data_IF_550657703833
#
_entry.id   IF_550657703833
#
_cell.length_a   1.000
_cell.length_b   1.000
_cell.length_c   1.000
_cell.angle_alpha   90.00
_cell.angle_beta   90.00
_cell.angle_gamma   90.00
#
_symmetry.space_group_name_H-M   'P 1'
#
loop_
_entity.id
_entity.type
_entity.pdbx_description
1 polymer ?
#
# COMPACT_ATOMS: atom_id res chain seq x y z
N UNK A 1 -17.50 -4.55 5.52
CA UNK A 1 -16.16 -4.12 4.82
C UNK A 1 -15.31 -5.30 5.15
N UNK A 2 -14.37 -5.53 4.12
CA UNK A 2 -13.58 -6.79 4.03
C UNK A 2 -12.19 -6.15 3.19
N UNK A 3 -11.06 -6.03 3.54
CA UNK A 3 -9.88 -6.17 2.80
C UNK A 3 -9.02 -7.32 2.96
N UNK A 4 -8.56 -7.93 1.89
CA UNK A 4 -7.47 -9.29 1.79
C UNK A 4 -6.28 -8.92 1.18
N UNK A 5 -5.51 -9.02 1.57
CA UNK A 5 -3.85 -8.74 1.32
C UNK A 5 -3.28 -9.87 1.22
N UNK A 6 -2.64 -10.39 -0.17
CA UNK A 6 -1.97 -11.42 -0.20
C UNK A 6 -0.23 -11.13 -0.94
N UNK A 7 0.66 -11.76 -0.23
CA UNK A 7 1.82 -11.47 -0.61
C UNK A 7 1.73 -12.52 -2.56
N UNK A 8 2.47 -11.97 -3.78
CA UNK A 8 2.47 -13.03 -4.67
C UNK A 8 3.35 -13.18 -5.12
N UNK A 9 4.61 -12.16 -5.13
CA UNK A 9 5.75 -11.57 -5.50
C UNK A 9 6.94 -11.15 -5.14
N UNK A 10 8.34 -11.54 -4.94
CA UNK A 10 9.44 -11.10 -4.20
C UNK A 10 10.27 -11.18 -4.83
N UNK A 11 11.45 -10.31 -4.94
CA UNK A 11 12.43 -9.97 -5.69
C UNK A 11 13.36 -8.87 -5.40
N UNK A 12 14.33 -9.34 -5.62
CA UNK A 12 15.87 -8.30 -5.42
C UNK A 12 16.29 -7.63 -6.53
N UNK A 13 16.10 -5.90 -6.53
CA UNK A 13 16.39 -5.32 -7.41
C UNK A 13 17.51 -5.44 -7.81
N UNK A 14 18.88 -6.27 -9.13
CA UNK A 14 19.62 -6.23 -9.51
C UNK A 14 20.76 -7.12 -8.68
N UNK A 15 20.02 -7.92 -7.80
CA UNK A 15 20.56 -8.16 -6.92
C UNK A 15 21.00 -8.01 -5.15
N UNK A 16 20.52 -6.60 -4.89
CA UNK A 16 20.95 -5.97 -4.02
C UNK A 16 19.74 -6.86 -2.93
N UNK A 17 19.88 -7.28 -2.02
CA UNK A 17 18.51 -7.51 -1.03
C UNK A 17 18.71 -6.51 0.06
N UNK A 18 19.01 -5.42 -0.05
CA UNK A 18 18.54 -4.41 0.83
C UNK A 18 17.25 -3.65 -0.42
N UNK A 19 17.65 -3.63 -1.29
CA UNK A 19 16.27 -2.95 -2.57
C UNK A 19 15.54 -4.42 -2.84
N UNK A 20 14.12 -4.51 -2.17
CA UNK A 20 13.55 -5.37 -2.77
C UNK A 20 12.22 -4.66 -3.14
N UNK A 21 11.84 -5.56 -4.42
CA UNK A 21 10.35 -5.13 -4.59
C UNK A 21 9.45 -6.21 -4.60
N UNK A 22 8.38 -5.98 -3.52
CA UNK A 22 7.45 -6.90 -3.35
C UNK A 22 5.98 -6.66 -3.83
N UNK A 23 5.23 -7.52 -4.46
CA UNK A 23 3.91 -7.54 -5.05
C UNK A 23 2.89 -7.88 -4.04
N UNK A 24 1.28 -7.12 -3.95
CA UNK A 24 0.67 -7.89 -2.99
C UNK A 24 -0.55 -7.88 -4.24
N UNK A 25 -1.13 -8.61 -3.99
CA UNK A 25 -2.55 -8.51 -4.45
C UNK A 25 -3.24 -7.75 -3.39
N UNK A 26 -4.62 -7.21 -3.67
CA UNK A 26 -5.31 -6.13 -2.60
C UNK A 26 -6.56 -6.32 -3.35
N UNK A 27 -7.18 -7.00 -2.57
CA UNK A 27 -8.93 -7.20 -2.68
C UNK A 27 -9.58 -6.35 -1.59
N UNK A 28 -10.44 -5.60 -2.08
CA UNK A 28 -11.39 -4.26 -1.63
C UNK A 28 -12.58 -3.91 -2.22
N UNK A 29 -13.58 -4.64 -1.12
CA UNK A 29 -15.47 -4.03 -1.87
C UNK A 29 -15.21 -5.00 -3.72
N UNK A 30 -14.93 -5.98 -3.64
CA UNK A 30 -15.10 -6.63 -5.15
C UNK A 30 -13.78 -6.05 -6.09
N UNK A 31 -12.88 -5.13 -6.02
CA UNK A 31 -11.88 -4.67 -6.94
C UNK A 31 -10.84 -5.50 -6.52
N UNK A 32 -9.93 -5.67 -7.70
CA UNK A 32 -8.76 -6.45 -7.01
C UNK A 32 -7.58 -5.37 -7.66
N UNK A 33 -6.88 -5.14 -6.88
CA UNK A 33 -4.82 -4.30 -7.32
C UNK A 33 -4.04 -4.73 -6.90
N UNK A 34 -3.28 -4.72 -7.55
CA UNK A 34 -1.22 -4.99 -7.47
C UNK A 34 -0.67 -4.14 -7.26
N UNK A 35 -0.17 -4.00 -5.90
CA UNK A 35 0.56 -3.17 -4.95
C UNK A 35 1.70 -3.63 -4.82
N UNK A 36 2.54 -3.14 -5.54
CA UNK A 36 4.04 -3.10 -5.46
C UNK A 36 4.87 -1.85 -4.09
N UNK A 37 5.27 -2.86 -3.28
CA UNK A 37 6.08 -2.05 -2.87
C UNK A 37 7.44 -2.72 -2.47
N UNK A 38 8.14 -1.02 -2.54
CA UNK A 38 10.09 -1.32 -2.76
C UNK A 38 10.54 -1.13 -1.53
N UNK A 39 10.94 -1.67 -1.27
CA UNK A 39 11.45 -1.16 0.30
C UNK A 39 13.42 -1.56 0.21
N UNK A 40 13.95 -0.17 0.18
CA UNK A 40 15.03 0.52 -0.68
C UNK A 40 15.56 1.28 0.88
N UNK A 41 16.48 0.42 1.63
CA UNK A 41 17.71 0.93 2.66
C UNK A 41 16.19 1.49 3.65
N UNK A 42 15.53 0.84 4.44
CA UNK A 42 14.39 1.34 5.33
C UNK A 42 13.11 2.21 4.65
N UNK A 43 13.21 2.25 3.45
CA UNK A 43 12.54 3.38 2.96
C UNK A 43 11.75 2.58 2.29
N UNK A 44 9.99 2.31 2.36
CA UNK A 44 9.26 2.06 1.76
C UNK A 44 8.56 3.07 0.50
N UNK A 45 8.18 2.76 -0.89
CA UNK A 45 7.79 3.22 -1.61
C UNK A 45 6.54 2.44 -2.42
N UNK A 46 4.99 2.49 -2.54
CA UNK A 46 4.32 1.89 -2.93
C UNK A 46 3.69 2.50 -4.50
N UNK A 47 3.55 1.76 -5.04
CA UNK A 47 3.22 1.60 -6.49
C UNK A 47 1.99 0.73 -6.96
N UNK A 48 1.57 1.22 -8.24
CA UNK A 48 0.84 -0.05 -9.15
C UNK A 48 1.23 -0.98 -10.43
N UNK A 49 1.91 -2.07 -9.61
CA UNK A 49 1.80 -2.72 -10.56
C UNK A 49 2.18 -2.65 -12.50
N UNK A 50 2.82 -1.90 -13.02
CA UNK A 50 2.77 -1.97 -14.48
C UNK A 50 2.22 -0.48 -15.05
N UNK A 51 2.56 0.38 -13.54
CA UNK A 51 2.10 2.12 -13.76
C UNK A 51 2.84 2.81 -13.25
N UNK A 52 3.48 3.93 -13.42
CA UNK A 52 4.33 4.90 -13.16
C UNK A 52 3.78 5.52 -11.94
N UNK A 53 4.86 6.18 -11.17
CA UNK A 53 4.64 7.15 -10.18
C UNK A 53 4.38 6.28 -8.94
N UNK A 54 3.84 7.03 -7.61
CA UNK A 54 4.08 6.30 -6.38
C UNK A 54 2.74 6.44 -5.71
N UNK A 55 2.73 5.76 -4.67
CA UNK A 55 1.24 6.26 -4.12
C UNK A 55 1.24 6.57 -2.68
N UNK A 56 0.63 7.34 -2.21
CA UNK A 56 0.51 8.27 -0.94
C UNK A 56 -1.05 8.19 -0.86
N UNK A 57 -1.10 8.10 1.04
CA UNK A 57 -2.40 8.93 1.22
C UNK A 57 -2.69 10.68 1.41
N UNK A 58 -3.63 10.76 0.54
CA UNK A 58 -4.16 12.30 0.80
C UNK A 58 -4.83 12.65 2.07
N UNK A 59 -4.68 13.41 2.94
CA UNK A 59 -4.72 13.59 4.27
C UNK A 59 -5.95 14.24 4.36
N UNK A 60 -6.47 15.73 3.66
CA UNK A 60 -6.98 16.36 3.27
C UNK A 60 -9.00 15.75 3.00
N UNK A 61 -8.96 14.85 2.42
CA UNK A 61 -10.07 13.91 1.82
C UNK A 61 -9.85 12.37 1.73
N UNK A 62 -8.77 12.03 3.01
CA UNK A 62 -8.27 10.26 3.35
C UNK A 62 -8.77 9.15 1.76
N UNK A 63 -7.94 9.72 0.74
CA UNK A 63 -7.73 9.13 -0.29
C UNK A 63 -6.70 8.54 -0.86
N UNK A 64 -6.58 7.34 -1.51
CA UNK A 64 -5.36 7.35 -2.32
C UNK A 64 -4.86 7.65 -3.24
N UNK A 65 -4.19 8.23 -3.67
CA UNK A 65 -3.71 9.31 -5.13
C UNK A 65 -2.33 8.59 -5.09
N UNK A 66 -2.06 8.91 -6.97
CA UNK A 66 -0.95 8.23 -7.46
C UNK A 66 -0.07 9.56 -7.75
N UNK A 67 1.18 9.55 -7.87
CA UNK A 67 1.90 10.67 -8.08
C UNK A 67 3.02 10.36 -8.78
N UNK A 68 2.80 11.08 -9.95
CA UNK A 68 3.89 10.75 -11.35
C UNK A 68 4.64 11.69 -11.44
N UNK A 69 5.83 11.86 -11.09
CA UNK A 69 6.86 13.02 -11.00
C UNK A 69 7.83 12.91 -12.71
N UNK A 70 8.05 14.05 -13.18
CA UNK A 70 8.07 14.08 -14.63
C UNK A 70 9.56 15.23 -14.23
N UNK A 71 10.58 15.28 -15.18
CA UNK A 71 11.53 16.57 -15.31
C UNK A 71 11.07 17.33 -16.50
N UNK A 72 10.97 18.71 -15.79
CA UNK A 72 9.81 19.83 -16.71
C UNK A 72 10.99 20.65 -17.62
N UNK A 73 10.38 21.24 -18.57
CA UNK A 73 11.64 21.87 -19.16
C UNK A 73 11.85 23.39 -17.83
N UNK A 74 13.23 23.98 -17.91
CA UNK A 74 13.93 25.13 -17.20
C UNK A 74 13.97 24.97 -15.48
N UNK A 75 14.49 23.56 -15.45
CA UNK A 75 14.65 22.82 -14.15
C UNK A 75 13.62 22.65 -13.22
N UNK A 76 12.17 22.53 -13.73
CA UNK A 76 11.06 22.47 -13.22
C UNK A 76 10.50 21.12 -13.02
N UNK A 77 9.92 20.25 -12.01
CA UNK A 77 9.16 19.26 -11.79
C UNK A 77 7.92 19.47 -12.44
N UNK A 78 6.73 18.55 -13.17
CA UNK A 78 5.92 18.01 -13.63
C UNK A 78 5.33 17.29 -12.46
N UNK A 79 4.67 17.47 -11.54
CA UNK A 79 3.44 16.32 -10.42
C UNK A 79 2.45 16.12 -11.35
N UNK A 80 2.20 15.52 -11.69
CA UNK A 80 0.59 14.27 -11.83
C UNK A 80 -0.01 13.73 -10.44
N UNK A 81 -0.96 14.19 -10.13
CA UNK A 81 -1.78 13.68 -9.22
C UNK A 81 -3.36 13.39 -9.56
N UNK A 82 -3.44 11.61 -9.49
CA UNK A 82 -4.73 11.07 -9.91
C UNK A 82 -5.71 10.34 -8.61
N UNK A 83 -6.52 10.25 -8.35
CA UNK A 83 -7.04 9.44 -7.60
C UNK A 83 -7.27 8.26 -7.71
N UNK A 84 -6.98 6.97 -7.16
CA UNK A 84 -6.76 5.52 -7.51
C UNK A 84 -8.70 4.93 -6.74
N UNK A 85 -9.32 4.81 -7.54
CA UNK A 85 -10.55 4.88 -7.31
C UNK A 85 -10.79 3.25 -6.17
N UNK A 86 -11.71 3.75 -5.21
CA UNK A 86 -12.06 2.26 -4.92
C UNK A 86 -10.68 1.45 -4.20
N UNK A 87 -9.73 2.08 -3.87
CA UNK A 87 -8.79 1.62 -3.41
C UNK A 87 -8.61 2.75 -1.76
N UNK A 88 -8.71 1.75 -0.73
CA UNK A 88 -8.57 2.55 0.59
C UNK A 88 -7.27 3.09 1.15
N UNK A 89 -7.22 4.11 1.93
CA UNK A 89 -6.12 4.39 2.82
C UNK A 89 -5.44 2.99 3.31
N UNK A 90 -6.51 2.27 4.08
CA UNK A 90 -6.49 1.20 4.62
C UNK A 90 -5.93 -0.16 4.59
N UNK A 91 -6.59 -0.36 3.66
CA UNK A 91 -5.65 -1.29 2.38
C UNK A 91 -4.51 -0.50 2.12
N UNK A 92 -4.10 0.27 1.67
CA UNK A 92 -2.59 0.89 1.71
C UNK A 92 -1.57 0.87 2.96
N UNK A 93 -2.51 0.83 4.06
CA UNK A 93 -1.36 0.50 5.48
C UNK A 93 -1.43 -0.89 6.04
N UNK A 94 -2.33 -1.53 5.78
CA UNK A 94 -2.43 -3.36 5.24
C UNK A 94 -0.89 -3.84 4.62
N UNK A 95 -0.99 -3.35 3.33
CA UNK A 95 0.28 -3.69 2.49
C UNK A 95 1.66 -3.39 3.37
N UNK A 96 1.66 -2.18 3.70
CA UNK A 96 3.08 -2.00 4.64
C UNK A 96 3.04 -2.65 5.70
N UNK A 97 1.76 -3.13 6.40
CA UNK A 97 2.10 -3.62 7.77
C UNK A 97 2.38 -5.77 7.01
N UNK A 98 2.15 -6.02 5.73
CA UNK A 98 2.28 -6.95 4.99
C UNK A 98 4.14 -7.22 4.72
N UNK A 99 4.72 -5.74 4.72
CA UNK A 99 5.75 -5.79 4.17
C UNK A 99 6.42 -5.29 5.40
N UNK A 100 6.24 -5.23 6.09
CA UNK A 100 6.79 -5.16 7.85
C UNK A 100 7.19 -6.00 8.26
N UNK A 101 6.33 -7.42 7.64
CA UNK A 101 6.36 -8.95 8.59
C UNK A 101 7.48 -9.72 7.22
N UNK A 102 8.70 -9.97 8.26
CA UNK A 102 9.54 -10.93 7.97
C UNK A 102 8.74 -12.01 6.82
N UNK A 103 7.74 -12.97 7.22
CA UNK A 103 6.90 -14.15 6.58
C UNK A 103 5.45 -13.59 6.33
N UNK A 104 5.04 -12.74 6.18
CA UNK A 104 3.53 -12.65 6.28
C UNK A 104 2.77 -12.39 4.92
N UNK A 105 2.33 -13.38 4.78
CA UNK A 105 1.95 -14.14 3.24
C UNK A 105 0.37 -13.49 3.37
N UNK A 106 -0.15 -13.22 4.41
CA UNK A 106 -1.75 -13.03 4.64
C UNK A 106 -2.04 -11.86 5.20
N UNK A 107 -2.36 -10.60 4.86
CA UNK A 107 -2.93 -9.73 6.05
C UNK A 107 -4.89 -9.59 5.59
N UNK A 108 -5.17 -9.61 6.69
CA UNK A 108 -7.00 -9.83 6.08
C UNK A 108 -7.41 -8.40 6.98
N UNK A 109 -8.00 -7.52 6.79
CA UNK A 109 -8.54 -6.42 7.72
C UNK A 109 -10.32 -6.45 7.11
N UNK A 110 -11.03 -6.32 8.84
CA UNK A 110 -12.45 -6.54 8.48
C UNK A 110 -13.08 -5.63 9.83
N UNK A 111 -14.33 -5.23 9.01
CA UNK A 111 -14.52 -3.94 9.40
C UNK A 111 -13.79 -2.44 9.95
N UNK A 112 -14.16 -1.34 10.65
CA UNK A 112 -13.93 -0.13 10.59
C UNK A 112 -14.22 0.75 9.06
N UNK A 113 -15.59 0.68 9.50
CA UNK A 113 -16.71 1.72 8.71
C UNK A 113 -16.62 3.35 8.82
N UNK A 114 -16.60 3.90 8.20
CA UNK A 114 -16.25 5.47 7.92
C UNK A 114 -17.20 6.57 8.88
N UNK A 115 -16.69 7.43 9.78
CA UNK A 115 -16.79 8.28 10.55
C UNK A 115 -17.49 8.37 12.00
N UNK A 116 -16.70 8.16 13.03
CA UNK A 116 -17.56 8.42 14.17
C UNK A 116 -18.14 7.39 15.44
N UNK A 117 -17.80 6.03 15.07
CA UNK A 117 -17.66 5.47 16.47
C UNK A 117 -16.43 4.49 16.58
N UNK A 118 -16.31 3.71 17.65
CA UNK A 118 -14.79 3.37 18.39
C UNK A 118 -14.63 1.37 17.66
N UNK A 119 -14.91 1.12 16.74
CA UNK A 119 -14.64 0.17 15.89
C UNK A 119 -13.58 0.20 15.52
N UNK A 120 -12.49 0.04 16.17
CA UNK A 120 -11.20 -0.13 15.46
C UNK A 120 -10.88 -1.63 14.59
N UNK A 121 -10.72 -1.60 13.15
CA UNK A 121 -10.67 -2.57 12.10
C UNK A 121 -10.01 -3.92 12.93
N UNK A 122 -10.35 -5.09 12.97
CA UNK A 122 -9.90 -6.35 13.78
C UNK A 122 -8.84 -6.47 12.12
N UNK A 123 -7.40 -6.86 12.54
CA UNK A 123 -6.56 -6.98 11.51
C UNK A 123 -6.08 -8.39 12.00
N UNK A 124 -6.27 -9.51 11.28
CA UNK A 124 -5.46 -10.68 11.13
C UNK A 124 -4.18 -10.48 9.95
N UNK A 125 -3.13 -11.02 10.66
CA UNK A 125 -1.94 -11.48 9.83
C UNK A 125 -1.74 -12.84 9.83
N UNK A 126 -1.91 -13.58 8.77
CA UNK A 126 -1.75 -14.82 8.61
C UNK A 126 -2.76 -15.57 9.67
N UNK A 127 -3.68 -14.96 9.71
CA UNK A 127 -4.99 -15.69 10.90
C UNK A 127 -4.72 -14.87 12.39
N UNK A 128 -3.83 -14.91 12.84
CA UNK A 128 -3.50 -14.36 13.74
C UNK A 128 -3.55 -12.96 14.07
N UNK A 129 -4.85 -12.15 15.15
CA UNK A 129 -5.22 -11.08 15.55
C UNK A 129 -3.47 -10.70 15.94
N UNK A 130 -3.99 -9.24 15.16
CA UNK A 130 -2.66 -8.19 15.33
C UNK A 130 -3.38 -6.75 15.49
N UNK A 131 -2.37 -5.75 15.85
CA UNK A 131 -2.57 -4.34 15.94
C UNK A 131 -2.96 -3.44 14.46
N UNK A 132 -3.46 -2.45 14.00
CA UNK A 132 -2.90 -2.04 12.86
C UNK A 132 -1.98 -0.42 13.28
N UNK A 133 -0.32 -1.09 12.86
CA UNK A 133 0.39 0.10 13.48
C UNK A 133 -0.04 1.68 12.71
N UNK A 134 -0.15 2.51 13.59
CA UNK A 134 -0.04 3.80 13.18
C UNK A 134 1.43 3.93 12.10
N UNK A 135 1.27 3.78 11.01
CA UNK A 135 2.80 3.93 10.69
C UNK A 135 2.49 5.05 9.85
N UNK A 136 2.62 6.08 10.50
CA UNK A 136 3.21 7.16 9.50
C UNK A 136 4.13 8.60 10.88
#
# INVERSE_FOLDING_TARGET
>A
MEIKIERVDSHEVNGDSSDVITTYSVRENGKEFRITCRSCRGRRTLGVAGKEGSLYIETEDNTVRRQTVALGGGCGLLIDEEPVEGLSPLALRGVLMADQGENTKEVTITGGGSVGTSNRPLVLIDGVAGDLKECF
#
